data_IF_058827266986
#
_entry.id   IF_058827266986
#
_cell.length_a   1.000
_cell.length_b   1.000
_cell.length_c   1.000
_cell.angle_alpha   90.00
_cell.angle_beta   90.00
_cell.angle_gamma   90.00
#
_symmetry.space_group_name_H-M   'P 1'
#
loop_
_entity.id
_entity.type
_entity.pdbx_description
1 polymer ?
#
# COMPACT_ATOMS: atom_id res chain seq x y z
N UNK A 1 29.72 -12.76 -1.92
CA UNK A 1 30.00 -11.48 -2.01
C UNK A 1 30.76 -10.49 -3.39
N UNK A 2 30.28 -10.44 -4.58
CA UNK A 2 30.59 -9.62 -5.75
C UNK A 2 30.04 -8.40 -5.86
N UNK A 3 30.95 -7.39 -5.34
CA UNK A 3 30.58 -6.21 -5.68
C UNK A 3 31.35 -5.39 -7.12
N UNK A 4 30.09 -5.86 -8.15
CA UNK A 4 30.23 -4.75 -9.47
C UNK A 4 30.36 -3.34 -9.73
N UNK A 5 31.71 -2.75 -9.77
CA UNK A 5 31.90 -1.54 -9.65
C UNK A 5 31.37 -1.05 -11.47
N UNK A 6 30.52 -0.62 -12.04
CA UNK A 6 30.50 0.33 -12.78
C UNK A 6 29.76 1.86 -12.69
N UNK A 7 30.95 2.46 -12.99
CA UNK A 7 30.81 3.58 -12.60
C UNK A 7 30.65 4.15 -14.35
N UNK A 8 29.84 4.39 -14.71
CA UNK A 8 29.75 5.46 -16.08
C UNK A 8 29.27 6.56 -15.81
N UNK A 9 29.51 7.51 -16.12
CA UNK A 9 29.32 8.93 -15.91
C UNK A 9 28.68 9.27 -17.50
N UNK A 10 27.76 9.58 -17.57
CA UNK A 10 27.11 9.53 -18.64
C UNK A 10 26.71 11.01 -18.97
N UNK A 11 27.17 12.01 -18.93
CA UNK A 11 26.70 13.77 -18.77
C UNK A 11 26.21 13.41 -20.17
N UNK A 12 24.66 13.95 -19.93
CA UNK A 12 23.78 14.06 -20.92
C UNK A 12 22.55 15.83 -20.44
N UNK A 13 23.63 16.97 -20.92
CA UNK A 13 23.20 18.05 -21.00
C UNK A 13 22.21 18.30 -22.31
N UNK A 14 20.95 18.37 -21.86
CA UNK A 14 20.32 18.43 -23.63
C UNK A 14 19.06 20.48 -22.82
N UNK A 15 19.41 21.18 -24.31
CA UNK A 15 19.00 22.29 -23.78
C UNK A 15 17.57 22.72 -23.32
N UNK A 16 17.51 23.90 -23.15
CA UNK A 16 16.36 24.62 -22.63
C UNK A 16 15.60 24.90 -24.16
N UNK A 17 14.60 24.70 -24.53
CA UNK A 17 14.03 25.39 -25.95
C UNK A 17 12.18 25.25 -25.58
N UNK A 18 12.06 26.77 -25.68
CA UNK A 18 10.61 26.93 -25.78
C UNK A 18 9.14 26.13 -25.02
N UNK A 19 8.48 26.98 -24.30
CA UNK A 19 7.15 26.57 -23.61
C UNK A 19 6.38 25.73 -24.65
N UNK A 20 6.24 24.42 -24.39
CA UNK A 20 5.22 24.15 -24.74
C UNK A 20 3.55 23.94 -23.53
N UNK A 21 2.81 24.25 -24.51
CA UNK A 21 1.49 24.68 -23.28
C UNK A 21 1.41 23.03 -22.89
N UNK A 22 0.88 23.22 -21.78
CA UNK A 22 0.18 22.10 -20.89
C UNK A 22 -1.11 21.82 -21.53
N UNK A 23 -0.92 20.77 -22.39
CA UNK A 23 -2.10 20.18 -23.17
C UNK A 23 -2.64 19.09 -22.09
N UNK A 24 -3.70 19.66 -21.64
CA UNK A 24 -4.70 18.44 -21.29
C UNK A 24 -4.51 17.07 -21.46
N UNK A 25 -4.19 16.36 -21.09
CA UNK A 25 -4.56 15.31 -21.39
C UNK A 25 -5.67 14.69 -21.79
N UNK A 26 -6.02 14.11 -22.90
CA UNK A 26 -7.32 14.11 -23.22
C UNK A 26 -7.41 13.44 -22.39
N UNK A 27 -8.81 12.86 -21.31
CA UNK A 27 -9.38 11.60 -20.38
C UNK A 27 -9.45 10.56 -21.65
N UNK A 28 -9.13 9.10 -21.42
CA UNK A 28 -9.33 8.10 -22.55
C UNK A 28 -10.67 7.92 -22.69
N UNK A 29 -11.33 7.63 -23.12
CA UNK A 29 -12.80 7.92 -23.56
C UNK A 29 -13.62 6.78 -23.93
N UNK A 30 -12.43 5.48 -23.61
CA UNK A 30 -12.60 3.95 -23.50
C UNK A 30 -12.48 3.43 -22.45
N UNK A 31 -12.46 4.02 -21.04
CA UNK A 31 -11.82 3.34 -19.79
C UNK A 31 -12.30 1.55 -20.13
N UNK A 32 -11.85 0.58 -19.96
CA UNK A 32 -12.03 -1.10 -19.76
C UNK A 32 -12.89 -0.70 -18.59
N UNK A 33 -14.33 -2.18 -18.69
CA UNK A 33 -15.56 -1.70 -17.95
C UNK A 33 -14.73 -2.22 -16.77
N UNK A 34 -13.83 -2.54 -15.86
CA UNK A 34 -12.78 -2.56 -14.70
C UNK A 34 -13.05 -0.96 -14.43
N UNK A 35 -12.39 -0.16 -14.93
CA UNK A 35 -12.46 1.28 -14.62
C UNK A 35 -13.20 2.14 -14.36
N UNK A 36 -14.15 1.69 -15.11
CA UNK A 36 -15.59 2.33 -14.72
C UNK A 36 -16.26 1.73 -13.16
N UNK A 37 -15.58 0.57 -12.85
CA UNK A 37 -15.95 0.36 -11.29
C UNK A 37 -15.01 0.75 -10.67
N UNK A 38 -13.92 1.43 -10.84
CA UNK A 38 -12.73 2.35 -9.99
C UNK A 38 -13.67 3.99 -10.24
N UNK A 39 -13.88 3.83 -10.87
CA UNK A 39 -14.65 5.77 -10.62
C UNK A 39 -15.50 6.16 -9.37
N UNK A 40 -16.24 4.83 -9.37
CA UNK A 40 -16.89 4.92 -8.43
C UNK A 40 -16.35 4.82 -6.67
N UNK A 41 -14.73 4.61 -6.74
CA UNK A 41 -14.18 4.58 -5.11
C UNK A 41 -13.48 6.33 -5.17
N UNK A 42 -13.93 7.35 -6.25
CA UNK A 42 -13.81 8.70 -5.82
C UNK A 42 -13.52 8.71 -3.91
N UNK A 43 -12.58 9.22 -3.28
CA UNK A 43 -12.31 10.00 -2.11
C UNK A 43 -13.53 10.68 -2.07
N UNK A 44 -14.32 10.71 -0.81
CA UNK A 44 -15.75 12.02 -0.02
C UNK A 44 -14.59 12.97 0.33
N UNK A 45 -14.80 13.65 0.38
CA UNK A 45 -14.14 15.23 1.15
C UNK A 45 -14.36 15.02 2.93
N UNK A 46 -15.38 14.33 3.56
CA UNK A 46 -15.69 13.76 4.48
C UNK A 46 -16.23 12.44 4.48
N UNK A 47 -15.77 11.60 5.65
CA UNK A 47 -16.40 10.12 6.21
C UNK A 47 -16.01 10.28 7.36
N UNK A 48 -17.02 9.59 7.85
CA UNK A 48 -17.32 8.55 9.19
C UNK A 48 -16.47 6.84 9.29
N UNK A 49 -14.98 7.06 9.15
CA UNK A 49 -14.41 5.59 9.60
C UNK A 49 -14.68 4.83 10.73
N UNK A 50 -14.84 5.54 12.04
CA UNK A 50 -15.16 5.25 13.36
C UNK A 50 -16.01 3.54 13.34
N UNK A 51 -16.87 3.66 12.25
CA UNK A 51 -17.93 2.24 12.11
C UNK A 51 -17.58 1.55 11.52
N UNK A 52 -15.97 1.08 10.57
CA UNK A 52 -16.02 0.48 9.89
C UNK A 52 -14.98 -0.41 10.90
N UNK A 53 -15.06 -1.45 10.48
CA UNK A 53 -15.13 -3.00 11.08
C UNK A 53 -13.79 -3.30 10.47
N UNK A 54 -13.00 -4.30 10.84
CA UNK A 54 -11.72 -5.48 10.23
C UNK A 54 -12.75 -6.16 9.57
N UNK A 55 -12.30 -6.29 8.51
CA UNK A 55 -12.94 -7.33 7.24
C UNK A 55 -12.53 -9.02 7.99
N UNK A 56 -13.70 -9.41 7.92
CA UNK A 56 -13.32 -10.99 8.53
C UNK A 56 -13.05 -11.79 7.01
N UNK A 57 -12.44 -13.04 6.91
CA UNK A 57 -11.87 -13.64 6.65
C UNK A 57 -12.94 -14.65 5.84
N UNK A 58 -13.79 -15.11 6.94
CA UNK A 58 -15.28 -15.89 6.45
C UNK A 58 -14.82 -17.17 7.28
N UNK A 59 -13.64 -17.44 7.54
CA UNK A 59 -13.35 -19.25 7.91
C UNK A 59 -12.15 -18.92 9.38
N UNK A 60 -12.30 -19.58 10.39
CA UNK A 60 -11.35 -19.57 11.45
C UNK A 60 -9.62 -20.29 11.04
N UNK A 61 -8.93 -19.82 11.48
CA UNK A 61 -8.80 -18.50 12.72
C UNK A 61 -8.93 -17.64 12.32
N UNK A 62 -9.82 -16.50 12.95
CA UNK A 62 -10.03 -14.94 12.33
C UNK A 62 -8.81 -14.23 13.20
N UNK A 63 -8.07 -12.82 12.27
CA UNK A 63 -7.22 -12.10 13.40
C UNK A 63 -8.04 -11.43 14.33
N UNK A 64 -7.48 -11.31 15.60
CA UNK A 64 -7.48 -10.58 16.49
C UNK A 64 -8.55 -9.62 16.65
N UNK A 65 -9.61 -8.81 17.27
CA UNK A 65 -9.70 -7.58 16.81
C UNK A 65 -8.67 -6.78 17.63
N UNK A 66 -8.52 -5.42 17.37
CA UNK A 66 -7.97 -4.20 18.06
C UNK A 66 -8.56 -4.38 19.47
N UNK A 67 -7.86 -3.80 20.56
CA UNK A 67 -8.42 -3.45 21.76
C UNK A 67 -9.74 -2.59 21.93
N UNK A 68 -10.37 -2.85 22.75
CA UNK A 68 -11.71 -1.93 22.49
C UNK A 68 -11.34 -0.26 22.69
N UNK A 69 -10.16 0.16 23.60
CA UNK A 69 -9.83 1.67 23.38
C UNK A 69 -8.96 1.92 22.66
N UNK A 70 -8.99 1.51 21.39
CA UNK A 70 -8.38 1.58 20.38
C UNK A 70 -9.08 2.41 19.51
N UNK A 71 -9.26 3.31 18.19
CA UNK A 71 -10.15 3.52 17.38
C UNK A 71 -9.29 3.57 15.86
N UNK A 72 -9.98 3.20 15.16
CA UNK A 72 -9.38 3.18 13.57
C UNK A 72 -8.84 4.74 13.24
N UNK A 73 -7.80 5.06 12.63
CA UNK A 73 -6.96 6.29 12.37
C UNK A 73 -7.09 6.58 10.72
N UNK A 74 -6.76 5.39 10.17
CA UNK A 74 -6.02 5.57 8.54
C UNK A 74 -6.74 4.05 8.10
N UNK A 75 -7.49 3.93 6.79
CA UNK A 75 -6.96 3.03 5.84
C UNK A 75 -5.79 3.25 5.00
N UNK A 76 -5.26 2.61 4.72
CA UNK A 76 -4.02 2.67 3.66
C UNK A 76 -3.82 1.47 2.74
N UNK A 77 -3.72 2.29 1.21
CA UNK A 77 -3.01 0.96 0.29
C UNK A 77 -1.74 1.33 0.05
N UNK A 78 -1.06 0.25 0.11
CA UNK A 78 0.16 0.32 -0.03
C UNK A 78 0.91 -0.29 -1.26
N UNK A 79 1.53 0.51 -2.10
CA UNK A 79 2.05 0.19 -3.34
C UNK A 79 3.86 0.22 -3.39
N UNK A 80 4.30 -0.83 -3.61
CA UNK A 80 5.87 -0.75 -3.45
C UNK A 80 6.69 -2.00 -3.85
N UNK A 81 7.62 -2.00 -3.39
CA UNK A 81 8.02 -3.08 -3.75
C UNK A 81 8.80 -3.92 -2.43
N UNK A 82 9.28 -5.33 -2.24
CA UNK A 82 9.21 -6.04 -1.30
C UNK A 82 10.33 -7.31 -1.42
N UNK A 83 11.47 -7.12 -0.99
CA UNK A 83 12.23 -7.83 -0.96
C UNK A 83 12.32 -9.06 -0.21
N UNK A 84 12.24 -10.34 -1.05
CA UNK A 84 12.59 -11.62 0.23
C UNK A 84 13.72 -12.54 -0.14
N UNK A 85 14.48 -12.96 0.83
CA UNK A 85 15.55 -14.20 0.31
C UNK A 85 14.56 -15.85 0.42
N UNK A 86 14.98 -15.86 -0.85
CA UNK A 86 14.33 -17.98 -0.53
C UNK A 86 16.01 -19.04 -0.40
N UNK A 87 15.97 -19.43 0.44
CA UNK A 87 16.48 -20.76 0.69
C UNK A 87 16.38 -21.16 -0.08
N UNK A 88 17.35 -22.03 -1.55
CA UNK A 88 17.04 -22.69 -2.18
C UNK A 88 16.07 -24.14 -1.97
N UNK A 89 15.28 -24.17 -2.77
CA UNK A 89 14.43 -25.75 -2.76
C UNK A 89 13.04 -24.93 -2.82
N UNK A 90 12.39 -25.54 -1.63
CA UNK A 90 10.44 -25.92 -0.63
C UNK A 90 10.20 -24.42 -0.13
N UNK A 91 11.71 -23.84 0.49
CA UNK A 91 11.74 -23.18 1.94
C UNK A 91 10.52 -22.17 1.30
N UNK A 92 9.93 -21.75 2.33
CA UNK A 92 8.85 -20.13 2.35
C UNK A 92 9.85 -19.15 2.31
N UNK A 93 9.76 -17.86 1.26
CA UNK A 93 10.38 -16.90 1.48
C UNK A 93 10.49 -15.85 2.82
N UNK A 94 11.69 -15.55 2.86
CA UNK A 94 11.62 -14.99 4.04
C UNK A 94 11.89 -13.14 3.69
N UNK A 95 10.78 -12.36 4.14
CA UNK A 95 11.32 -10.87 3.90
C UNK A 95 12.27 -10.27 4.46
N UNK A 96 13.52 -9.78 4.01
CA UNK A 96 14.18 -9.12 4.15
C UNK A 96 14.38 -7.73 4.29
N UNK A 97 13.44 -6.66 3.19
CA UNK A 97 12.99 -5.26 3.13
C UNK A 97 12.03 -5.03 2.31
N UNK A 98 11.15 -3.82 2.24
CA UNK A 98 10.55 -3.49 1.84
C UNK A 98 10.38 -2.00 1.51
N UNK A 99 9.80 -1.54 0.63
CA UNK A 99 9.62 0.09 0.30
C UNK A 99 8.36 -0.29 -0.13
N UNK A 100 7.50 0.81 -0.09
CA UNK A 100 5.90 1.25 -0.41
C UNK A 100 5.66 2.34 0.07
N UNK A 101 4.71 3.34 -1.12
CA UNK A 101 4.11 4.61 -0.93
C UNK A 101 2.83 4.02 -0.34
N UNK A 102 2.19 4.78 0.83
CA UNK A 102 0.78 5.01 1.47
C UNK A 102 -0.02 5.46 1.23
N UNK A 103 -1.05 5.35 0.77
CA UNK A 103 -2.47 6.20 0.11
C UNK A 103 -2.91 5.53 1.07
N UNK A 104 -4.17 6.99 1.32
CA UNK A 104 -4.99 6.80 2.59
C UNK A 104 -6.03 6.96 1.57
N UNK A 105 -6.72 6.03 1.67
CA UNK A 105 -8.26 5.47 1.20
C UNK A 105 -9.50 5.67 2.71
N UNK A 106 -8.88 6.29 3.68
CA UNK A 106 -10.08 6.19 5.00
C UNK A 106 -11.45 6.92 3.94
N UNK A 107 -11.49 7.58 3.15
CA UNK A 107 -12.61 7.86 2.75
C UNK A 107 -12.82 7.13 1.42
N UNK A 108 -12.77 6.29 0.76
CA UNK A 108 -12.74 5.75 -0.78
C UNK A 108 -14.72 5.27 -0.48
N UNK A 109 -15.21 5.59 -1.12
CA UNK A 109 -17.00 5.49 -1.59
C UNK A 109 -17.10 4.18 -1.92
N UNK A 110 -17.70 3.31 -1.63
CA UNK A 110 -18.22 1.77 -2.10
C UNK A 110 -17.06 0.99 -2.30
N UNK A 111 -16.12 0.66 -1.35
CA UNK A 111 -15.49 0.13 -1.45
C UNK A 111 -15.76 -1.51 -1.32
N UNK A 112 -15.62 -1.99 -2.06
CA UNK A 112 -16.77 -3.41 -2.20
C UNK A 112 -15.50 -4.82 -2.38
N UNK A 113 -15.59 -5.88 -2.68
CA UNK A 113 -14.87 -7.40 -2.94
C UNK A 113 -14.41 -6.89 -4.36
N UNK A 114 -15.19 -6.64 -5.75
CA UNK A 114 -14.90 -6.47 -6.72
C UNK A 114 -13.53 -5.23 -6.98
N UNK A 115 -13.96 -4.15 -6.23
CA UNK A 115 -13.57 -3.10 -6.27
C UNK A 115 -11.71 -3.52 -6.02
N UNK A 116 -12.14 -3.81 -4.96
CA UNK A 116 -10.57 -4.12 -4.02
C UNK A 116 -9.42 -5.53 -4.96
N UNK A 117 -10.50 -6.35 -5.58
CA UNK A 117 -9.85 -7.35 -6.90
C UNK A 117 -9.25 -6.55 -7.96
N UNK A 118 -10.07 -5.65 -8.31
CA UNK A 118 -9.41 -4.95 -9.32
C UNK A 118 -8.26 -4.13 -9.18
N UNK A 119 -8.10 -3.42 -7.81
CA UNK A 119 -6.90 -2.66 -7.54
C UNK A 119 -5.57 -3.48 -7.24
N UNK A 120 -5.97 -4.78 -6.53
CA UNK A 120 -5.18 -5.62 -6.03
C UNK A 120 -4.37 -6.45 -7.38
N UNK A 121 -5.38 -6.59 -8.79
CA UNK A 121 -4.72 -7.19 -9.79
C UNK A 121 -4.16 -5.96 -10.54
N UNK A 122 -4.93 -4.68 -10.40
CA UNK A 122 -3.56 -3.76 -11.16
C UNK A 122 -1.70 -3.48 -10.03
N UNK A 123 -2.06 -3.83 -8.89
CA UNK A 123 -1.04 -3.92 -8.27
C UNK A 123 -0.16 -4.91 -7.83
N UNK A 124 -0.69 -6.19 -8.56
CA UNK A 124 0.45 -7.49 -8.70
C UNK A 124 0.76 -7.39 -10.48
N UNK A 125 0.35 -7.16 -11.45
CA UNK A 125 0.43 -7.45 -12.70
C UNK A 125 0.51 -5.93 -13.19
N UNK A 126 0.86 -5.01 -12.52
CA UNK A 126 1.45 -3.51 -12.99
C UNK A 126 2.66 -2.84 -12.26
N UNK A 127 3.73 -1.84 -12.93
CA UNK A 127 4.44 -1.52 -12.54
C UNK A 127 4.48 -0.88 -11.69
N UNK A 128 4.94 -0.49 -10.30
CA UNK A 128 5.13 0.80 -9.11
C UNK A 128 4.18 1.75 -9.32
N UNK A 129 5.14 2.13 -10.79
CA UNK A 129 4.39 4.01 -10.99
C UNK A 129 3.26 3.53 -12.04
N UNK A 130 2.74 2.76 -12.57
CA UNK A 130 1.24 2.41 -13.17
C UNK A 130 0.22 1.99 -11.84
N UNK A 131 0.73 1.35 -11.37
CA UNK A 131 -0.21 1.36 -10.03
C UNK A 131 -0.21 2.64 -8.96
N UNK A 132 1.10 3.10 -8.96
CA UNK A 132 0.54 5.09 -8.03
C UNK A 132 0.05 5.65 -8.72
N UNK A 133 0.00 5.70 -10.04
CA UNK A 133 -0.95 6.49 -11.19
C UNK A 133 -2.43 6.40 -10.73
N UNK A 134 -2.33 5.01 -10.90
CA UNK A 134 -4.46 4.66 -10.71
C UNK A 134 -4.30 5.20 -9.21
N UNK A 135 -3.70 5.01 -7.82
CA UNK A 135 -3.88 5.60 -7.06
C UNK A 135 -4.20 6.92 -6.40
N UNK A 136 -2.96 7.85 -6.87
CA UNK A 136 -3.08 8.94 -6.55
C UNK A 136 -3.79 10.05 -8.24
N UNK A 137 -3.53 9.78 -9.00
CA UNK A 137 -4.07 10.62 -10.40
C UNK A 137 -5.16 10.06 -10.65
N UNK A 138 -5.68 8.72 -10.89
CA UNK A 138 -7.24 8.57 -10.79
C UNK A 138 -8.13 8.18 -10.08
N UNK A 139 -7.65 7.46 -9.23
CA UNK A 139 -8.48 7.96 -8.02
C UNK A 139 -8.25 8.81 -6.70
N UNK A 140 -7.05 9.90 -6.84
CA UNK A 140 -7.16 10.91 -6.17
C UNK A 140 -6.67 10.76 -4.67
N UNK A 141 -6.33 9.79 -4.44
CA UNK A 141 -5.74 9.45 -3.27
C UNK A 141 -4.66 9.88 -2.84
N UNK A 142 -4.22 10.80 -1.68
CA UNK A 142 -3.52 11.78 -1.35
C UNK A 142 -2.80 10.64 -0.61
N UNK A 143 -0.74 10.74 -0.85
CA UNK A 143 -0.43 10.07 0.03
C UNK A 143 -0.37 10.02 1.21
N UNK A 144 -0.08 9.34 2.15
CA UNK A 144 -0.08 9.43 3.55
C UNK A 144 1.22 9.40 4.26
N UNK A 145 1.91 8.44 3.44
CA UNK A 145 3.17 7.91 4.17
C UNK A 145 4.02 6.77 3.36
N UNK A 146 4.54 6.19 4.26
CA UNK A 146 5.74 5.09 3.33
C UNK A 146 5.60 3.73 4.79
N UNK A 147 5.67 2.75 3.64
CA UNK A 147 6.31 1.60 4.68
C UNK A 147 7.69 1.20 4.22
N UNK A 148 8.78 1.21 5.09
CA UNK A 148 10.35 0.81 4.76
C UNK A 148 10.82 -0.49 5.88
N UNK A 149 11.89 -1.22 5.18
CA UNK A 149 12.53 -1.50 6.59
C UNK A 149 13.98 -0.82 6.57
N UNK A 150 14.05 -0.51 8.01
CA UNK A 150 15.45 0.12 8.44
C UNK A 150 16.14 -0.42 9.79
N UNK A 151 17.55 -1.23 9.70
CA UNK A 151 17.81 -2.06 10.37
C UNK A 151 17.31 -3.34 10.45
N UNK A 152 16.72 -3.71 9.40
CA UNK A 152 16.18 -5.40 9.70
C UNK A 152 14.55 -5.27 9.99
N UNK A 153 14.82 -3.87 10.09
CA UNK A 153 12.71 -3.82 11.18
C UNK A 153 12.13 -3.17 10.29
N UNK A 154 10.47 -3.45 10.37
CA UNK A 154 9.98 -2.60 9.66
C UNK A 154 9.07 -1.45 9.97
N UNK A 155 9.67 -0.29 9.59
CA UNK A 155 9.03 0.92 9.80
C UNK A 155 7.65 1.20 9.09
N UNK A 156 6.72 2.33 9.90
CA UNK A 156 5.99 2.82 9.23
C UNK A 156 6.00 3.95 9.15
N UNK A 157 6.10 4.83 8.23
CA UNK A 157 6.44 6.45 8.66
C UNK A 157 5.12 7.29 7.74
N UNK A 158 3.99 8.09 8.69
CA UNK A 158 3.02 8.95 8.12
C UNK A 158 2.97 10.24 8.33
N UNK A 159 4.11 10.59 8.63
CA UNK A 159 4.54 12.28 8.60
C UNK A 159 4.52 12.92 7.74
N UNK A 160 3.94 12.53 6.43
CA UNK A 160 4.07 13.18 4.98
C UNK A 160 2.78 14.12 5.29
N UNK A 161 1.83 14.43 6.24
CA UNK A 161 1.11 15.32 5.90
C UNK A 161 1.01 16.14 7.53
N UNK A 162 2.75 16.31 7.73
CA UNK A 162 2.85 17.06 8.88
C UNK A 162 2.00 16.31 10.52
N UNK A 163 2.00 15.03 10.17
CA UNK A 163 1.42 14.54 11.37
C UNK A 163 2.63 13.96 11.95
N UNK A 164 2.56 13.02 13.07
CA UNK A 164 3.88 12.18 14.03
C UNK A 164 3.73 11.03 13.91
N UNK A 165 3.09 10.77 13.45
CA UNK A 165 2.45 8.93 13.60
C UNK A 165 3.73 7.96 12.86
N UNK A 166 4.62 7.81 13.51
CA UNK A 166 5.54 6.70 13.09
C UNK A 166 5.75 5.89 13.71
N UNK A 167 6.15 4.36 13.33
CA UNK A 167 6.52 3.19 14.13
C UNK A 167 7.22 2.14 13.65
N UNK A 168 8.34 1.75 14.25
CA UNK A 168 8.64 0.33 13.90
C UNK A 168 7.27 -0.50 14.67
N UNK A 169 7.26 -1.60 14.24
CA UNK A 169 6.30 -2.82 14.62
C UNK A 169 7.25 -4.47 14.41
N UNK A 170 6.10 -5.25 15.20
CA UNK A 170 6.63 -6.24 14.48
C UNK A 170 5.22 -7.47 14.60
N UNK A 171 5.40 -8.54 14.36
CA UNK A 171 4.39 -9.91 13.98
C UNK A 171 3.88 -10.24 15.24
N UNK A 172 2.60 -9.93 15.28
CA UNK A 172 2.27 -10.52 16.63
C UNK A 172 1.23 -11.42 16.65
N UNK A 173 0.25 -12.02 15.48
CA UNK A 173 -0.70 -12.80 15.17
C UNK A 173 -0.43 -12.85 13.39
N UNK A 174 -0.86 -13.89 13.01
CA UNK A 174 -0.63 -14.17 11.10
C UNK A 174 -1.95 -15.32 11.36
N UNK A 175 -3.01 -15.03 10.37
CA UNK A 175 -3.90 -15.76 9.71
C UNK A 175 -3.86 -16.09 8.06
N UNK A 176 -3.76 -17.49 7.72
CA UNK A 176 -3.70 -17.56 6.02
C UNK A 176 -5.00 -16.33 5.62
N UNK A 177 -4.16 -15.80 3.88
CA UNK A 177 -5.47 -15.47 3.50
C UNK A 177 -6.97 -15.89 2.90
N UNK A 178 -7.45 -15.13 2.72
CA UNK A 178 -9.00 -16.32 2.39
C UNK A 178 -8.47 -16.53 0.78
N UNK A 179 -7.91 -16.32 0.00
CA UNK A 179 -7.95 -17.02 -1.21
C UNK A 179 -6.98 -18.39 -1.13
N UNK A 180 -6.10 -18.26 0.39
CA UNK A 180 -4.86 -19.25 -0.12
C UNK A 180 -3.65 -18.88 -0.76
N UNK A 181 -3.63 -18.17 -1.77
CA UNK A 181 -2.71 -17.65 -2.49
C UNK A 181 -1.93 -16.44 -2.38
N UNK A 182 -2.43 -15.71 -1.63
CA UNK A 182 -2.40 -14.22 -0.91
C UNK A 182 -1.48 -14.72 0.55
N UNK A 183 -0.45 -13.86 0.56
CA UNK A 183 0.62 -13.89 2.06
C UNK A 183 -0.20 -13.92 3.21
N UNK A 184 -0.29 -14.07 4.61
CA UNK A 184 -1.00 -14.23 5.29
C UNK A 184 -1.21 -13.06 5.77
N UNK A 185 -2.50 -12.65 6.45
CA UNK A 185 -2.53 -11.44 7.02
C UNK A 185 -2.34 -11.57 8.43
N UNK A 186 -1.87 -10.08 8.96
CA UNK A 186 -0.73 -10.32 9.41
C UNK A 186 -1.49 -9.06 10.75
N UNK A 187 -1.60 -9.07 12.04
CA UNK A 187 -1.60 -8.13 13.62
C UNK A 187 -0.10 -7.99 13.53
N UNK A 188 0.37 -6.48 13.46
CA UNK A 188 1.51 -5.89 13.74
C UNK A 188 1.29 -4.83 15.14
N UNK A 189 2.05 -5.14 15.85
CA UNK A 189 1.78 -4.25 17.35
C UNK A 189 2.94 -3.35 17.28
N UNK A 190 2.82 -1.84 18.00
CA UNK A 190 4.02 -1.37 17.73
C UNK A 190 5.30 -1.24 18.83
N UNK A 191 6.49 -1.49 18.70
CA UNK A 191 7.39 -1.77 19.46
C UNK A 191 7.82 -0.47 19.87
N UNK A 192 8.34 0.44 18.79
CA UNK A 192 8.72 1.92 18.87
C UNK A 192 8.17 2.63 18.57
N UNK A 193 7.82 3.95 18.66
CA UNK A 193 7.30 5.60 18.03
C UNK A 193 6.40 6.19 18.88
N UNK A 194 4.96 6.75 17.74
CA UNK A 194 4.01 7.36 18.48
C UNK A 194 2.98 7.66 17.31
N UNK A 195 1.85 7.34 17.65
CA UNK A 195 0.64 7.59 17.26
C UNK A 195 -0.02 6.07 17.10
N UNK A 196 0.11 5.63 16.11
CA UNK A 196 -0.38 4.07 15.66
C UNK A 196 0.05 3.37 17.14
N UNK A 197 -0.94 2.50 17.61
CA UNK A 197 -0.57 1.12 18.32
C UNK A 197 -0.76 -0.14 17.47
N UNK A 198 -1.96 -0.13 16.57
CA UNK A 198 -1.54 -1.72 16.10
C UNK A 198 -1.59 -1.75 14.79
N UNK A 199 -1.06 -2.16 13.81
CA UNK A 199 -1.79 -2.53 12.21
C UNK A 199 -2.22 -3.88 11.96
N UNK A 200 -3.14 -3.70 10.93
CA UNK A 200 -3.94 -4.93 10.08
C UNK A 200 -3.26 -4.63 8.92
N UNK A 201 -2.51 -5.36 8.93
CA UNK A 201 -1.55 -6.08 7.13
C UNK A 201 -2.90 -6.89 6.52
N UNK A 202 -3.38 -6.36 5.29
CA UNK A 202 -4.51 -7.36 4.96
C UNK A 202 -4.17 -7.21 3.38
N UNK A 203 -4.58 -8.86 2.79
CA UNK A 203 -4.37 -8.49 0.97
C UNK A 203 -5.86 -8.92 1.02
N UNK A 204 -6.38 -8.50 0.00
CA UNK A 204 -7.69 -8.90 -0.21
C UNK A 204 -7.42 -9.49 -1.27
N UNK A 205 -8.49 -10.50 -1.53
CA UNK A 205 -8.61 -11.49 -2.39
C UNK A 205 -8.94 -10.92 -3.97
#
# INVERSE_FOLDING_TARGET
MHTLHLLVPLLAAASFTQGAAIRHEPQPTNLPPAFKELESLRPLSHCDISTRKLPKRGNPPELPDPEANLRLKYITFGVGTQNYTCAGGVTKPTPIGAVATLYDGSCLNNINARAMSILNYITLHTSVSSASWVLESFLKMPKLGQHYFTEGRPFFDLTTRGGSDRAFVSVVASVPAPSGLDVPWLRLNKVEGSGIKVWLSLRPT
#
